data_IF_482708454675
#
_entry.id   IF_482708454675
#
_cell.length_a   1.000
_cell.length_b   1.000
_cell.length_c   1.000
_cell.angle_alpha   90.00
_cell.angle_beta   90.00
_cell.angle_gamma   90.00
#
_symmetry.space_group_name_H-M   'P 1'
#
loop_
_entity.id
_entity.type
_entity.pdbx_description
1 polymer ?
#
# COMPACT_ATOMS: atom_id res chain seq x y z
N UNK A 1 -23.40 -3.44 -24.21
CA UNK A 1 -23.71 -3.17 -23.66
C UNK A 1 -22.55 -3.69 -22.21
N UNK A 2 -22.99 -5.13 -21.97
CA UNK A 2 -22.25 -5.78 -20.57
C UNK A 2 -20.04 -5.36 -21.25
N UNK A 3 -20.01 -5.71 -22.02
CA UNK A 3 -18.16 -5.22 -22.26
C UNK A 3 -17.93 -3.65 -21.87
N UNK A 4 -18.27 -3.00 -22.74
CA UNK A 4 -18.09 -1.53 -21.92
C UNK A 4 -18.61 -1.40 -20.07
N UNK A 5 -19.37 -1.88 -19.68
CA UNK A 5 -19.36 -1.86 -18.63
C UNK A 5 -17.63 -2.45 -17.77
N UNK A 6 -18.14 -3.54 -18.34
CA UNK A 6 -16.75 -4.17 -17.53
C UNK A 6 -15.13 -3.16 -17.67
N UNK A 7 -14.82 -3.13 -18.96
CA UNK A 7 -14.08 -2.01 -19.44
C UNK A 7 -13.85 -0.74 -18.82
N UNK A 8 -14.88 -0.56 -18.65
CA UNK A 8 -15.18 1.33 -17.91
C UNK A 8 -15.00 1.03 -16.62
N UNK A 9 -15.55 -0.36 -15.70
CA UNK A 9 -14.84 -0.96 -14.42
C UNK A 9 -13.59 -1.04 -14.27
N UNK A 10 -12.94 -1.54 -15.27
CA UNK A 10 -11.16 -2.00 -15.00
C UNK A 10 -10.80 -1.07 -15.09
N UNK A 11 -10.89 0.23 -15.91
CA UNK A 11 -10.47 1.37 -16.30
C UNK A 11 -10.02 2.26 -14.99
N UNK A 12 -11.69 2.49 -14.56
CA UNK A 12 -11.83 2.92 -13.34
C UNK A 12 -10.87 2.44 -12.06
N UNK A 13 -10.77 1.17 -11.96
CA UNK A 13 -10.09 0.50 -10.56
C UNK A 13 -8.66 0.91 -10.86
N UNK A 14 -7.92 0.89 -12.11
CA UNK A 14 -6.79 0.90 -12.99
C UNK A 14 -6.43 2.58 -12.29
N UNK A 15 -7.18 3.30 -12.59
CA UNK A 15 -7.14 4.93 -12.56
C UNK A 15 -7.23 5.19 -10.97
N UNK A 16 -7.41 4.83 -10.00
CA UNK A 16 -8.16 5.15 -8.51
C UNK A 16 -6.51 5.31 -8.31
N UNK A 17 -5.32 4.68 -7.86
CA UNK A 17 -4.31 4.47 -6.96
C UNK A 17 -3.64 6.39 -7.63
N UNK A 18 -3.50 6.28 -8.34
CA UNK A 18 -3.44 7.49 -9.62
C UNK A 18 -4.09 9.07 -9.06
N UNK A 19 -5.29 8.81 -9.57
CA UNK A 19 -5.96 9.90 -8.56
C UNK A 19 -6.15 10.28 -7.33
N UNK A 20 -6.16 8.83 -6.90
CA UNK A 20 -6.44 9.44 -5.20
C UNK A 20 -4.58 9.81 -5.27
N UNK A 21 -3.72 9.14 -5.25
CA UNK A 21 -2.13 10.40 -5.39
C UNK A 21 -2.24 11.83 -6.07
N UNK A 22 -2.61 12.24 -6.96
CA UNK A 22 -2.81 13.46 -7.51
C UNK A 22 -3.29 14.16 -6.85
N UNK A 23 -4.83 13.87 -6.62
CA UNK A 23 -5.49 14.89 -5.15
C UNK A 23 -4.84 14.86 -4.27
N UNK A 24 -3.92 13.83 -3.42
CA UNK A 24 -3.58 14.18 -2.55
C UNK A 24 -2.54 15.43 -2.16
N UNK A 25 -1.85 15.31 -3.51
CA UNK A 25 -0.69 16.22 -3.59
C UNK A 25 -0.70 17.62 -4.00
N UNK A 26 -1.92 17.74 -5.16
CA UNK A 26 -2.49 18.87 -5.53
C UNK A 26 -3.23 19.67 -4.68
N UNK A 27 -4.18 19.01 -3.83
CA UNK A 27 -4.91 19.43 -2.94
C UNK A 27 -4.51 19.83 -1.65
N UNK A 28 -3.72 18.50 -1.58
CA UNK A 28 -3.30 18.91 0.20
C UNK A 28 -4.45 18.18 1.05
N UNK A 29 -4.41 18.82 2.26
CA UNK A 29 -4.95 18.46 3.25
C UNK A 29 -6.95 18.91 3.22
N UNK A 30 -7.83 18.69 3.38
CA UNK A 30 -9.09 18.46 3.31
C UNK A 30 -9.82 18.90 4.26
N UNK A 31 -10.92 19.44 4.73
CA UNK A 31 -11.66 19.29 5.77
C UNK A 31 -12.44 17.67 5.82
N UNK A 32 -12.51 16.91 7.19
CA UNK A 32 -12.96 15.79 6.64
C UNK A 32 -14.30 15.70 6.39
N UNK A 33 -14.84 16.71 6.56
CA UNK A 33 -16.64 17.15 6.05
C UNK A 33 -16.60 17.24 4.18
N UNK A 34 -15.09 17.06 3.80
CA UNK A 34 -15.35 17.18 2.75
C UNK A 34 -15.12 15.86 1.89
N UNK A 35 -14.03 15.36 2.80
CA UNK A 35 -13.22 14.37 1.92
C UNK A 35 -13.95 12.72 2.14
N UNK A 36 -14.57 12.64 3.48
CA UNK A 36 -14.95 11.54 3.80
C UNK A 36 -16.72 11.36 2.72
N UNK A 37 -17.28 12.27 2.60
CA UNK A 37 -18.52 11.74 1.33
C UNK A 37 -17.92 11.69 0.30
N UNK A 38 -17.20 12.43 -0.20
CA UNK A 38 -16.32 11.97 -1.32
C UNK A 38 -15.44 10.15 -1.65
N UNK A 39 -15.16 10.07 -0.36
CA UNK A 39 -14.57 8.55 -0.57
C UNK A 39 -15.42 7.69 -0.35
N UNK A 40 -16.30 7.50 0.52
CA UNK A 40 -17.44 7.11 0.70
C UNK A 40 -18.31 6.79 -0.78
N UNK A 41 -18.38 7.67 -1.86
CA UNK A 41 -19.05 7.90 -2.69
C UNK A 41 -17.58 6.60 -3.56
N UNK A 42 -16.67 7.09 -3.42
CA UNK A 42 -15.70 6.25 -3.90
C UNK A 42 -15.21 4.65 -4.08
N UNK A 43 -15.40 4.59 -2.44
CA UNK A 43 -15.72 3.09 -2.18
C UNK A 43 -16.82 2.29 -2.60
N UNK A 44 -17.85 3.11 -2.74
CA UNK A 44 -19.15 2.38 -3.10
C UNK A 44 -19.19 2.25 -5.19
N UNK A 45 -18.53 3.43 -5.80
CA UNK A 45 -18.29 2.99 -7.12
C UNK A 45 -17.02 2.27 -7.40
N UNK A 46 -16.01 1.57 -6.50
CA UNK A 46 -15.43 0.69 -6.47
C UNK A 46 -15.49 -0.94 -6.26
N UNK A 47 -16.62 -1.14 -5.15
CA UNK A 47 -17.25 -2.07 -5.31
C UNK A 47 -18.70 -2.48 -6.24
N UNK A 48 -19.06 -1.22 -6.80
CA UNK A 48 -19.79 -1.38 -8.15
C UNK A 48 -19.05 -2.30 -8.93
N UNK A 49 -17.80 -1.29 -9.27
CA UNK A 49 -16.40 -2.06 -10.43
C UNK A 49 -16.09 -3.39 -10.23
N UNK A 50 -15.66 -3.69 -8.75
CA UNK A 50 -15.35 -4.72 -8.54
C UNK A 50 -16.82 -6.34 -8.41
N UNK A 51 -17.78 -5.83 -8.01
CA UNK A 51 -18.54 -6.97 -8.63
C UNK A 51 -19.04 -7.23 -9.81
N UNK A 52 -18.57 -6.30 -10.80
CA UNK A 52 -19.49 -5.84 -12.44
C UNK A 52 -17.24 -6.78 -13.11
N UNK A 53 -17.20 -6.70 -12.87
CA UNK A 53 -15.65 -7.07 -13.08
C UNK A 53 -15.19 -8.54 -12.72
N UNK A 54 -16.10 -9.06 -11.44
CA UNK A 54 -15.62 -10.44 -10.74
C UNK A 54 -16.83 -10.87 -11.19
N UNK A 55 -17.93 -10.48 -11.58
CA UNK A 55 -19.80 -11.30 -11.98
C UNK A 55 -19.01 -12.94 -12.38
N UNK A 56 -18.01 -12.89 -13.66
CA UNK A 56 -18.18 -14.14 -14.12
C UNK A 56 -16.59 -14.91 -13.54
N UNK A 57 -15.75 -14.38 -12.69
CA UNK A 57 -14.69 -15.31 -12.21
C UNK A 57 -15.18 -16.39 -11.05
N UNK A 58 -14.50 -17.20 -11.33
CA UNK A 58 -14.20 -18.47 -10.07
C UNK A 58 -14.33 -17.52 -8.62
N UNK A 59 -14.92 -18.36 -8.06
CA UNK A 59 -15.67 -17.72 -6.61
C UNK A 59 -13.82 -17.52 -5.47
N UNK A 60 -13.48 -18.74 -6.23
CA UNK A 60 -11.72 -18.66 -5.18
C UNK A 60 -10.88 -17.58 -5.36
N UNK A 61 -10.62 -17.09 -6.83
CA UNK A 61 -10.67 -15.85 -7.40
C UNK A 61 -10.81 -14.47 -6.62
N UNK A 62 -12.25 -14.77 -6.83
CA UNK A 62 -12.57 -13.54 -6.15
C UNK A 62 -12.64 -12.93 -4.55
N UNK A 63 -12.62 -14.37 -3.99
CA UNK A 63 -12.64 -14.13 -2.33
C UNK A 63 -10.86 -13.97 -2.40
N UNK A 64 -9.38 -14.43 -2.83
CA UNK A 64 -8.79 -13.55 -2.76
C UNK A 64 -8.19 -12.33 -3.27
N UNK A 65 -8.97 -11.93 -3.92
CA UNK A 65 -8.56 -10.55 -4.69
C UNK A 65 -9.46 -9.51 -4.04
N UNK A 66 -10.24 -9.58 -3.24
CA UNK A 66 -11.62 -8.35 -2.68
C UNK A 66 -11.00 -7.92 -1.55
N UNK A 67 -9.92 -8.69 -0.77
CA UNK A 67 -9.02 -8.21 0.63
C UNK A 67 -8.19 -6.98 -0.30
N UNK A 68 -7.12 -7.41 -1.41
CA UNK A 68 -6.57 -6.30 -1.81
C UNK A 68 -7.53 -5.02 -2.82
N UNK A 69 -8.64 -5.63 -3.15
CA UNK A 69 -9.32 -4.18 -3.61
C UNK A 69 -9.92 -3.54 -2.54
N UNK A 70 -10.16 -4.12 -1.36
CA UNK A 70 -10.90 -3.11 -0.37
C UNK A 70 -9.50 -2.43 0.70
N UNK A 71 -8.64 -3.05 0.74
CA UNK A 71 -6.90 -2.61 1.07
C UNK A 71 -6.36 -1.06 0.54
N UNK A 72 -7.02 -0.83 -0.80
CA UNK A 72 -6.55 0.04 -1.18
C UNK A 72 -8.09 1.31 -1.57
N UNK A 73 -9.50 0.48 -1.34
CA UNK A 73 -10.28 1.69 -1.07
C UNK A 73 -10.50 2.35 0.15
N UNK A 74 -9.87 1.78 1.21
CA UNK A 74 -9.75 2.20 2.44
C UNK A 74 -8.21 3.45 2.13
N UNK A 75 -7.18 3.42 1.62
CA UNK A 75 -6.08 3.86 1.38
C UNK A 75 -6.65 5.27 0.81
N UNK A 76 -7.39 5.11 -0.44
CA UNK A 76 -8.34 6.12 -1.13
C UNK A 76 -8.62 7.38 -0.19
N UNK A 77 -9.02 7.31 1.00
CA UNK A 77 -9.46 8.44 2.09
C UNK A 77 -8.20 9.09 1.96
N UNK A 78 -7.05 8.86 1.50
CA UNK A 78 -5.76 9.75 1.48
C UNK A 78 -5.61 10.69 0.65
N UNK A 79 -7.08 10.56 -0.35
CA UNK A 79 -7.07 11.90 -1.12
C UNK A 79 -7.23 12.92 -0.87
N UNK A 80 -7.22 12.85 0.23
CA UNK A 80 -8.19 14.25 1.02
C UNK A 80 -7.46 14.37 1.85
N UNK A 81 -7.03 13.88 3.30
CA UNK A 81 -6.33 13.55 4.28
C UNK A 81 -5.13 14.22 3.76
N UNK A 82 -4.31 14.03 2.46
CA UNK A 82 -3.33 14.95 1.66
C UNK A 82 -1.96 14.26 2.08
N UNK A 83 -0.27 14.58 1.86
CA UNK A 83 0.41 14.05 2.32
C UNK A 83 0.52 14.24 3.83
N UNK A 84 1.30 13.21 4.50
CA UNK A 84 1.98 13.08 6.22
C UNK A 84 2.16 14.93 6.55
N UNK A 85 1.80 15.36 7.46
CA UNK A 85 2.65 16.99 7.81
C UNK A 85 4.17 16.61 7.69
N UNK A 86 4.61 17.76 7.71
CA UNK A 86 6.65 17.93 7.51
C UNK A 86 6.72 18.70 8.67
N UNK A 87 5.73 19.33 9.30
CA UNK A 87 6.43 19.67 10.63
C UNK A 87 5.41 18.97 11.66
N UNK A 88 6.25 19.30 12.97
CA UNK A 88 5.83 18.66 14.47
C UNK A 88 4.09 19.42 14.50
N UNK A 89 4.42 20.96 14.28
CA UNK A 89 3.44 21.75 14.53
C UNK A 89 2.12 21.19 13.83
N UNK A 90 2.26 21.24 12.57
CA UNK A 90 1.49 20.69 11.85
C UNK A 90 0.92 18.92 12.20
N UNK A 91 2.04 18.27 12.56
CA UNK A 91 1.53 17.08 12.53
C UNK A 91 0.17 17.20 14.04
N UNK A 92 0.71 17.86 14.79
CA UNK A 92 0.25 17.84 16.36
C UNK A 92 -1.43 18.45 16.10
N UNK A 93 -1.32 19.32 15.33
CA UNK A 93 -2.39 19.95 14.98
C UNK A 93 -3.38 19.13 14.08
N UNK A 94 -2.80 18.10 13.72
CA UNK A 94 -3.80 16.96 13.11
C UNK A 94 -3.88 15.54 13.61
N UNK A 95 -3.22 15.64 14.79
CA UNK A 95 -2.93 13.91 15.90
C UNK A 95 -3.74 12.99 15.46
N UNK A 96 -5.04 13.38 15.64
CA UNK A 96 -6.37 12.58 15.34
C UNK A 96 -6.13 11.77 13.85
N UNK A 97 -6.39 12.62 13.09
CA UNK A 97 -6.19 12.45 11.52
C UNK A 97 -4.86 11.34 11.18
N UNK A 98 -3.60 11.67 11.94
CA UNK A 98 -2.52 10.67 11.38
C UNK A 98 -2.50 9.67 12.16
N UNK A 99 -3.02 9.28 13.91
CA UNK A 99 -3.58 8.13 14.27
C UNK A 99 -4.45 7.53 13.42
N UNK A 100 -5.54 8.26 12.75
CA UNK A 100 -6.38 7.16 11.77
C UNK A 100 -5.70 6.87 10.34
N UNK A 101 -5.06 7.77 10.01
CA UNK A 101 -4.00 7.57 8.76
C UNK A 101 -3.13 6.05 9.16
N UNK A 102 -2.30 6.13 10.06
CA UNK A 102 -1.67 5.20 10.34
C UNK A 102 -2.78 3.85 10.45
N UNK A 103 -3.69 3.76 11.27
CA UNK A 103 -4.88 2.81 11.01
C UNK A 103 -5.41 2.42 9.98
N UNK A 104 -5.47 3.27 8.91
CA UNK A 104 -6.30 2.88 7.88
C UNK A 104 -5.15 2.03 7.29
N UNK A 105 -3.84 2.17 7.36
CA UNK A 105 -2.41 1.79 6.76
C UNK A 105 -2.16 0.10 7.53
N UNK A 106 -2.66 0.34 8.51
CA UNK A 106 -1.98 -1.22 9.31
C UNK A 106 -3.64 -2.46 8.67
N UNK A 107 -4.84 -1.63 8.52
CA UNK A 107 -5.74 -2.66 8.20
C UNK A 107 -5.59 -2.77 7.04
N UNK A 108 -5.01 -1.83 6.18
CA UNK A 108 -4.94 -1.99 4.60
C UNK A 108 -3.45 -3.09 4.39
N UNK A 109 -2.94 -3.03 4.87
CA UNK A 109 -1.63 -4.01 4.81
C UNK A 109 -2.16 -5.28 5.82
N UNK A 110 -2.73 -5.79 6.30
CA UNK A 110 -3.58 -7.17 7.35
C UNK A 110 -4.57 -7.42 6.09
N UNK A 111 -5.44 -6.45 5.55
CA UNK A 111 -6.07 -6.85 4.33
C UNK A 111 -5.39 -7.14 3.25
N UNK A 112 -4.23 -6.92 2.46
CA UNK A 112 -3.37 -7.26 1.92
C UNK A 112 -2.37 -8.35 1.69
N UNK A 113 -2.50 -8.86 3.33
CA UNK A 113 -1.42 -9.95 3.55
C UNK A 113 -2.88 -11.04 3.33
N UNK A 114 -3.80 -11.16 3.54
CA UNK A 114 -5.39 -12.15 4.14
C UNK A 114 -5.21 -12.57 2.23
N UNK A 115 -5.33 -11.44 1.82
CA UNK A 115 -5.91 -11.69 0.08
C UNK A 115 -4.75 -12.21 -0.83
N UNK A 116 -3.16 -11.95 -0.42
CA UNK A 116 -2.12 -12.71 -1.28
C UNK A 116 -2.19 -14.08 -0.48
N UNK A 117 -2.78 -14.18 0.88
CA UNK A 117 -2.35 -15.73 1.14
C UNK A 117 -3.55 -16.41 0.86
N UNK A 118 -4.94 -16.15 0.55
CA UNK A 118 -6.07 -16.67 -0.10
C UNK A 118 -5.25 -16.96 -1.48
N UNK A 119 -4.99 -15.91 -2.25
CA UNK A 119 -4.19 -16.28 -3.97
C UNK A 119 -3.18 -17.19 -3.78
N UNK A 120 -2.22 -17.46 -2.74
CA UNK A 120 -1.25 -18.48 -3.19
C UNK A 120 -2.17 -20.09 -2.85
N UNK A 121 -3.34 -19.81 -2.44
CA UNK A 121 -4.47 -21.29 -2.05
C UNK A 121 -4.74 -21.49 -3.56
N UNK A 122 -4.69 -20.50 -4.16
CA UNK A 122 -5.08 -20.97 -5.69
C UNK A 122 -3.99 -21.40 -6.48
N UNK A 123 -2.99 -21.24 -6.27
CA UNK A 123 -1.99 -21.36 -7.25
C UNK A 123 -1.56 -22.90 -6.64
N UNK A 124 -1.88 -23.84 -7.68
CA UNK A 124 -1.51 -25.12 -6.91
C UNK A 124 -0.59 -26.26 -7.95
N UNK A 125 -0.29 -25.14 -8.85
CA UNK A 125 1.31 -26.17 -9.73
C UNK A 125 2.64 -26.11 -9.03
N UNK A 126 3.20 -26.94 -9.70
CA UNK A 126 4.47 -27.24 -8.42
C UNK A 126 5.47 -25.65 -8.69
N UNK A 127 5.39 -25.09 -9.54
CA UNK A 127 6.49 -24.06 -10.01
C UNK A 127 5.61 -22.70 -8.99
N UNK A 128 4.60 -22.57 -9.22
CA UNK A 128 3.29 -21.45 -8.85
C UNK A 128 3.56 -21.48 -7.27
N UNK A 129 3.34 -22.47 -6.90
CA UNK A 129 3.31 -23.01 -5.17
C UNK A 129 4.83 -22.71 -4.67
N UNK A 130 5.95 -22.99 -5.35
CA UNK A 130 7.02 -22.76 -4.55
C UNK A 130 7.30 -21.11 -4.24
N UNK A 131 7.01 -20.46 -5.91
CA UNK A 131 7.15 -18.69 -5.55
C UNK A 131 6.23 -18.21 -4.68
N UNK A 132 4.73 -18.38 -4.79
CA UNK A 132 3.58 -18.33 -3.97
C UNK A 132 3.99 -18.51 -2.56
N UNK A 133 4.66 -19.47 -2.12
CA UNK A 133 5.45 -20.21 -0.99
C UNK A 133 6.58 -19.01 -0.70
N UNK A 134 7.54 -18.62 -1.00
CA UNK A 134 8.21 -17.64 -1.23
C UNK A 134 7.80 -16.40 -0.85
N UNK A 135 6.95 -16.03 -1.34
CA UNK A 135 6.30 -14.82 -1.25
C UNK A 135 5.14 -14.57 -0.24
N UNK A 136 4.86 -15.77 -0.17
CA UNK A 136 3.96 -15.75 1.53
C UNK A 136 4.81 -15.70 2.91
N UNK A 137 6.21 -16.54 2.74
CA UNK A 137 7.16 -16.47 3.89
C UNK A 137 7.35 -14.87 4.04
N UNK A 138 7.59 -14.32 2.72
CA UNK A 138 7.97 -12.60 2.99
C UNK A 138 6.94 -11.68 3.46
N UNK A 139 5.88 -11.98 2.75
CA UNK A 139 4.99 -11.33 3.51
C UNK A 139 4.53 -11.39 5.22
N UNK A 140 4.60 -12.71 5.79
CA UNK A 140 4.02 -13.22 6.49
C UNK A 140 5.44 -12.64 8.04
N UNK A 141 6.54 -12.39 7.49
CA UNK A 141 7.54 -11.39 8.05
C UNK A 141 7.41 -9.85 8.14
N UNK A 142 7.38 -9.65 6.58
CA UNK A 142 6.63 -8.37 6.66
C UNK A 142 5.61 -7.14 7.27
N UNK A 143 4.54 -8.52 7.07
CA UNK A 143 3.54 -7.75 7.73
C UNK A 143 3.61 -7.14 9.60
N UNK A 144 4.26 -8.07 10.74
CA UNK A 144 4.27 -7.70 11.95
C UNK A 144 5.42 -6.35 12.03
N UNK A 145 6.52 -6.62 11.04
CA UNK A 145 7.29 -5.25 10.92
C UNK A 145 6.32 -4.24 10.21
N UNK A 146 6.19 -4.25 9.18
CA UNK A 146 5.13 -2.57 8.79
C UNK A 146 3.79 -2.23 10.03
N UNK A 147 3.13 -3.02 10.49
CA UNK A 147 2.43 -3.08 11.33
C UNK A 147 3.29 -2.36 12.91
N UNK A 148 3.85 -2.44 13.33
CA UNK A 148 5.30 -1.89 14.25
C UNK A 148 5.26 -0.71 13.92
N UNK A 149 6.01 -0.38 12.40
CA UNK A 149 6.51 0.59 11.87
C UNK A 149 5.38 1.85 11.73
N UNK A 150 3.87 1.53 11.53
CA UNK A 150 2.90 2.17 11.34
C UNK A 150 2.40 2.88 12.97
N UNK A 151 2.78 1.82 13.93
CA UNK A 151 2.58 2.11 15.22
C UNK A 151 3.31 3.44 15.71
N UNK A 152 4.96 2.71 15.17
CA UNK A 152 5.81 3.80 15.19
C UNK A 152 5.33 5.54 15.09
N UNK A 153 5.38 5.35 13.81
CA UNK A 153 4.86 7.11 12.41
C UNK A 153 3.43 7.22 13.51
N UNK A 154 2.37 6.70 13.74
CA UNK A 154 0.81 7.26 14.13
C UNK A 154 1.24 7.06 15.78
N UNK A 155 1.33 6.51 16.32
CA UNK A 155 1.34 6.83 17.78
C UNK A 155 2.18 7.44 18.37
N UNK A 156 3.61 6.25 18.37
CA UNK A 156 5.22 7.41 19.11
C UNK A 156 5.27 8.49 18.71
N UNK A 157 5.51 8.59 17.59
CA UNK A 157 5.93 9.89 16.83
C UNK A 157 4.78 11.27 16.89
N UNK A 158 3.93 10.80 16.96
CA UNK A 158 2.65 12.01 17.79
C UNK A 158 2.98 12.44 18.87
N UNK A 159 2.70 11.34 20.04
CA UNK A 159 3.13 11.73 21.25
C UNK A 159 4.91 12.53 21.49
N UNK A 160 5.50 12.11 20.85
CA UNK A 160 6.79 12.67 20.70
C UNK A 160 6.73 14.08 20.59
N UNK A 161 5.64 14.49 19.72
CA UNK A 161 5.53 16.01 18.96
C UNK A 161 4.82 16.53 20.00
N UNK A 162 3.57 15.81 20.44
CA UNK A 162 2.95 16.52 22.01
C UNK A 162 3.94 16.81 22.62
N UNK A 163 4.77 16.11 23.28
CA UNK A 163 5.55 16.58 24.26
C UNK A 163 6.93 17.46 24.04
N UNK A 164 7.24 17.11 22.70
CA UNK A 164 8.72 18.08 22.68
C UNK A 164 8.45 18.40 21.11
N UNK A 165 7.61 19.59 21.04
CA UNK A 165 7.18 20.55 19.69
C UNK A 165 8.57 20.89 19.23
N UNK A 166 9.17 21.17 19.86
CA UNK A 166 10.40 21.51 19.18
C UNK A 166 11.83 21.19 19.61
N UNK A 167 12.52 21.16 18.13
CA UNK A 167 13.94 20.14 18.63
C UNK A 167 15.50 20.64 19.41
N UNK A 168 14.90 22.08 19.73
CA UNK A 168 15.47 22.81 20.99
C UNK A 168 15.02 22.17 22.56
N UNK A 169 13.81 21.62 22.43
CA UNK A 169 13.05 21.38 23.91
C UNK A 169 14.11 20.82 24.61
N UNK A 170 14.57 21.66 25.73
CA UNK A 170 15.19 21.43 26.83
C UNK A 170 15.00 20.27 27.67
N UNK A 171 15.55 18.76 27.83
CA UNK A 171 15.38 17.86 28.71
C UNK A 171 14.78 16.65 27.67
N UNK A 172 14.80 16.88 26.21
CA UNK A 172 14.14 15.96 25.20
C UNK A 172 15.47 14.42 25.63
N UNK A 173 14.43 13.45 25.61
CA UNK A 173 15.23 12.34 26.19
C UNK A 173 16.26 11.53 24.87
N UNK A 174 17.58 11.71 24.97
CA UNK A 174 18.76 10.95 23.70
C UNK A 174 17.81 9.37 23.25
N UNK A 175 17.46 8.75 23.92
CA UNK A 175 16.69 7.66 23.65
C UNK A 175 16.12 7.30 22.28
N UNK A 176 15.09 8.80 22.32
CA UNK A 176 14.16 9.01 21.27
C UNK A 176 14.51 8.73 19.54
N UNK A 177 16.03 9.38 19.27
CA UNK A 177 17.02 9.40 18.46
C UNK A 177 17.11 8.06 18.04
N UNK A 178 17.59 6.70 18.94
CA UNK A 178 17.96 5.69 19.21
C UNK A 178 16.66 4.97 18.37
N UNK A 179 15.68 4.86 18.90
CA UNK A 179 14.05 4.43 18.27
C UNK A 179 13.80 5.24 16.79
N UNK A 180 14.17 6.34 16.39
CA UNK A 180 14.18 6.73 15.60
C UNK A 180 14.63 5.82 14.39
N UNK A 181 16.13 5.59 14.85
CA UNK A 181 17.31 5.06 13.99
C UNK A 181 16.98 3.52 13.27
N UNK A 182 16.30 2.94 14.80
CA UNK A 182 15.75 1.52 14.90
C UNK A 182 14.53 1.16 13.61
N UNK A 183 13.51 1.85 14.01
CA UNK A 183 12.55 1.94 13.08
C UNK A 183 12.49 2.81 11.85
N UNK A 184 14.12 3.19 11.15
CA UNK A 184 14.12 3.61 9.87
C UNK A 184 14.96 1.87 9.29
N UNK A 185 15.59 1.44 10.61
CA UNK A 185 15.97 -0.11 9.88
C UNK A 185 14.98 -1.10 9.50
N UNK A 186 14.06 -0.95 10.42
CA UNK A 186 12.39 -1.97 10.31
C UNK A 186 12.10 -1.37 9.02
N UNK A 187 11.93 -0.29 8.97
CA UNK A 187 11.17 0.10 7.41
C UNK A 187 12.18 -0.16 6.01
N UNK A 188 13.20 -0.73 6.39
CA UNK A 188 14.12 -0.77 4.94
C UNK A 188 13.49 -2.63 4.82
N UNK A 189 14.14 -2.76 5.86
CA UNK A 189 13.34 -4.76 6.00
C UNK A 189 12.22 -5.09 5.87
N UNK A 190 11.19 -4.36 6.34
CA UNK A 190 9.96 -4.38 5.97
C UNK A 190 9.54 -4.04 4.14
N UNK A 191 9.81 -2.96 3.91
CA UNK A 191 9.73 -2.14 2.78
C UNK A 191 10.06 -3.68 1.68
N UNK A 192 11.56 -3.94 2.10
CA UNK A 192 11.97 -4.95 0.88
C UNK A 192 11.54 -6.14 1.12
N UNK A 193 10.99 -6.72 2.29
CA UNK A 193 10.26 -7.91 2.14
C UNK A 193 9.12 -7.90 1.38
N UNK A 194 8.38 -6.67 1.45
CA UNK A 194 6.82 -6.91 0.79
C UNK A 194 7.26 -6.22 -0.98
N UNK A 195 7.94 -5.92 -1.34
CA UNK A 195 8.62 -5.88 -2.59
C UNK A 195 8.78 -6.94 -3.09
N UNK A 196 9.88 -7.76 -2.22
CA UNK A 196 10.04 -9.36 -2.76
C UNK A 196 9.14 -10.15 -2.82
N UNK A 197 8.27 -9.86 -1.71
CA UNK A 197 6.90 -11.17 -1.87
C UNK A 197 5.70 -10.63 -2.55
N UNK A 198 5.73 -9.75 -3.14
CA UNK A 198 4.76 -9.02 -4.29
C UNK A 198 5.08 -9.21 -5.86
N UNK A 199 6.71 -9.34 -5.81
CA UNK A 199 7.42 -10.09 -6.76
C UNK A 199 7.34 -11.15 -6.92
N UNK A 200 7.63 -12.28 -6.24
CA UNK A 200 7.12 -13.63 -6.04
C UNK A 200 5.95 -14.20 -6.37
N UNK A 201 4.74 -13.00 -5.82
CA UNK A 201 3.60 -13.70 -6.28
C UNK A 201 3.26 -12.86 -7.82
N UNK A 202 3.58 -12.16 -8.18
CA UNK A 202 3.57 -11.91 -9.84
C UNK A 202 4.03 -12.82 -10.45
N UNK A 203 5.37 -13.52 -10.00
CA UNK A 203 5.75 -14.31 -10.73
C UNK A 203 4.93 -15.96 -10.95
N UNK A 204 4.18 -16.15 -9.81
CA UNK A 204 3.67 -17.28 -9.68
C UNK A 204 2.48 -17.13 -10.56
N UNK A 205 1.62 -15.92 -10.52
CA UNK A 205 0.29 -15.86 -10.85
C UNK A 205 0.76 -15.87 -12.36
N UNK A 206 1.94 -15.30 -13.04
CA UNK A 206 2.21 -15.39 -13.97
C UNK A 206 2.68 -16.83 -14.82
N UNK A 207 3.18 -17.88 -13.64
CA UNK A 207 3.37 -19.18 -14.17
C UNK A 207 2.17 -20.27 -14.30
N UNK A 208 0.96 -19.47 -13.65
CA UNK A 208 -0.43 -20.09 -13.80
C UNK A 208 -0.97 -19.38 -15.11
N UNK A 209 -1.14 -18.71 -15.73
CA UNK A 209 -1.07 -18.33 -16.83
C UNK A 209 -2.61 -17.38 -16.66
N UNK A 210 -2.16 -16.73 -15.27
CA UNK A 210 -3.59 -16.20 -14.56
C UNK A 210 -2.71 -14.14 -14.80
N UNK A 211 -2.10 -14.13 -14.76
CA UNK A 211 -0.86 -12.76 -15.12
C UNK A 211 -0.58 -13.00 -16.82
N UNK A 212 -0.48 -11.73 -17.66
CA UNK A 212 0.35 -12.01 -18.35
C UNK A 212 1.86 -11.63 -18.57
N UNK A 213 2.82 -11.90 -19.38
CA UNK A 213 4.16 -11.70 -19.18
C UNK A 213 4.98 -10.67 -18.91
N UNK A 214 4.34 -9.06 -19.65
CA UNK A 214 4.41 -7.79 -19.38
C UNK A 214 3.90 -7.36 -18.36
N UNK A 215 2.48 -7.67 -17.66
CA UNK A 215 2.50 -7.04 -16.51
C UNK A 215 3.20 -7.53 -15.59
N UNK A 216 3.77 -8.89 -15.31
CA UNK A 216 4.58 -9.57 -14.54
C UNK A 216 6.16 -8.84 -14.55
N UNK A 217 6.48 -8.66 -15.67
CA UNK A 217 7.66 -8.05 -15.91
C UNK A 217 7.76 -7.05 -15.33
N UNK A 218 6.63 -5.59 -15.76
CA UNK A 218 6.88 -4.62 -15.07
C UNK A 218 6.08 -4.51 -13.69
N UNK A 219 5.70 -5.45 -13.29
CA UNK A 219 5.30 -5.46 -11.85
C UNK A 219 6.95 -6.52 -10.82
N UNK A 220 7.25 -6.79 -11.59
CA UNK A 220 8.64 -7.16 -10.73
C UNK A 220 9.99 -5.90 -11.09
N UNK A 221 10.01 -5.06 -11.97
CA UNK A 221 10.47 -4.00 -12.68
C UNK A 221 10.08 -2.62 -11.58
N UNK A 222 9.22 -2.47 -11.18
CA UNK A 222 9.03 -1.45 -9.84
C UNK A 222 9.06 -1.80 -8.82
N UNK A 223 8.90 -3.55 -8.15
CA UNK A 223 9.38 -4.17 -7.00
C UNK A 223 10.98 -3.80 -6.87
N UNK A 224 11.28 -4.30 -8.44
CA UNK A 224 12.97 -4.45 -7.47
C UNK A 224 13.35 -2.54 -7.82
N UNK A 225 12.69 -1.53 -8.28
CA UNK A 225 13.61 -0.43 -8.24
C UNK A 225 12.38 -0.01 -6.91
N UNK A 226 11.91 -0.22 -6.32
CA UNK A 226 11.01 0.00 -5.15
C UNK A 226 12.21 -0.65 -4.09
N UNK A 227 12.57 -1.59 -4.11
CA UNK A 227 14.12 -2.55 -3.61
C UNK A 227 14.99 -1.48 -3.67
N UNK A 228 15.76 -1.21 -4.33
CA UNK A 228 17.01 0.16 -4.96
C UNK A 228 16.85 0.81 -4.45
N UNK A 229 15.71 1.32 -4.79
CA UNK A 229 15.72 2.96 -4.03
C UNK A 229 15.18 2.95 -2.63
N UNK A 230 14.56 2.22 -2.08
CA UNK A 230 14.48 1.85 -0.59
C UNK A 230 15.43 1.55 0.21
N UNK A 231 16.96 1.52 -0.44
CA UNK A 231 18.26 0.68 0.18
C UNK A 231 18.91 1.75 -0.05
N UNK A 232 18.57 2.74 -0.64
CA UNK A 232 19.36 4.16 -0.65
C UNK A 232 19.84 4.97 0.56
N UNK A 233 20.69 5.74 0.66
CA UNK A 233 20.74 6.53 1.82
C UNK A 233 20.16 8.03 1.95
N UNK A 234 19.58 8.47 3.35
CA UNK A 234 18.19 9.47 2.59
C UNK A 234 19.17 11.15 2.47
N UNK A 235 19.88 11.03 2.21
CA UNK A 235 20.93 12.34 1.39
C UNK A 235 21.34 12.62 0.20
N UNK A 236 20.43 11.59 -0.40
CA UNK A 236 20.46 11.77 -2.11
C UNK A 236 19.91 13.35 -2.77
N UNK A 237 20.92 14.18 -3.84
CA UNK A 237 20.39 14.90 -4.25
C UNK A 237 18.81 14.41 -5.03
N UNK A 238 17.69 15.47 -5.36
CA UNK A 238 17.25 15.56 -6.04
C UNK A 238 17.79 15.31 -7.88
N UNK A 239 16.43 14.29 -8.23
CA UNK A 239 14.95 14.08 -8.49
C UNK A 239 15.24 12.50 -7.17
N UNK A 240 16.28 12.00 -7.01
CA UNK A 240 17.07 10.64 -6.18
C UNK A 240 16.53 10.72 -4.91
N UNK A 241 16.63 11.91 -3.98
CA UNK A 241 15.64 12.02 -2.64
C UNK A 241 14.08 11.55 -2.75
N UNK A 242 13.41 12.42 -3.95
CA UNK A 242 11.77 12.25 -4.23
C UNK A 242 11.24 10.40 -4.07
N UNK A 243 12.49 10.12 -5.10
CA UNK A 243 11.96 8.28 -5.68
C UNK A 243 12.24 7.67 -4.33
N UNK A 244 13.35 7.80 -3.46
CA UNK A 244 13.54 7.17 -2.36
C UNK A 244 12.18 7.27 -1.38
N UNK A 245 11.80 8.71 -1.10
CA UNK A 245 10.77 8.88 -0.39
C UNK A 245 9.71 7.79 -1.01
N UNK A 246 9.14 8.21 -1.88
CA UNK A 246 8.03 7.45 -2.50
C UNK A 246 8.71 5.84 -2.71
N UNK A 247 9.69 5.35 -2.76
CA UNK A 247 9.42 3.89 -2.42
C UNK A 247 9.24 3.39 -0.95
N UNK A 248 9.40 4.16 0.04
CA UNK A 248 8.72 3.67 1.16
C UNK A 248 7.82 4.02 1.42
N UNK A 249 6.67 5.15 0.96
CA UNK A 249 5.36 5.77 0.90
C UNK A 249 4.72 3.91 1.32
N UNK A 250 4.19 3.97 2.65
CA UNK A 250 3.50 2.86 2.81
C UNK A 250 1.94 2.40 2.04
N UNK A 251 1.38 3.36 1.75
CA UNK A 251 -0.08 3.28 0.85
C UNK A 251 0.63 2.39 -1.17
N UNK A 252 2.33 2.87 -1.05
CA UNK A 252 2.87 3.04 -3.14
C UNK A 252 3.72 1.03 -2.60
N UNK A 253 3.67 1.11 -1.21
CA UNK A 253 3.90 -0.68 -1.28
C UNK A 253 3.09 -1.94 -1.27
N UNK A 254 1.76 -1.20 -1.22
CA UNK A 254 0.60 -1.70 -1.82
C UNK A 254 -0.21 -1.13 -2.58
N UNK A 255 0.39 -0.78 -3.87
CA UNK A 255 0.25 -0.42 -4.69
C UNK A 255 -0.19 -1.94 -5.55
N UNK A 256 1.18 -2.30 -6.17
CA UNK A 256 1.14 -3.67 -6.65
C UNK A 256 0.34 -4.86 -6.63
N UNK A 257 0.06 -5.24 -5.42
CA UNK A 257 -0.81 -5.94 -4.50
C UNK A 257 -2.67 -5.97 -5.21
N UNK A 258 -2.67 -4.88 -5.31
CA UNK A 258 -3.83 -4.15 -5.90
C UNK A 258 -3.77 -3.94 -7.21
N UNK A 259 -2.96 -3.74 -8.31
CA UNK A 259 -3.01 -4.04 -9.54
C UNK A 259 -3.01 -5.44 -10.03
N UNK A 260 -2.33 -6.43 -9.39
CA UNK A 260 -2.58 -7.47 -9.37
C UNK A 260 -3.91 -7.93 -9.04
N UNK A 261 -4.54 -7.34 -8.36
CA UNK A 261 -6.22 -7.73 -8.40
C UNK A 261 -6.65 -7.52 -8.87
N UNK A 262 -7.20 -6.05 -9.82
CA UNK A 262 -7.41 -5.14 -10.76
C UNK A 262 -7.26 -6.23 -12.14
N UNK A 263 -5.78 -7.01 -12.47
CA UNK A 263 -6.05 -7.43 -13.37
C UNK A 263 -6.04 -9.23 -13.49
N UNK A 264 -6.61 -9.65 -12.46
CA UNK A 264 -6.57 -10.94 -11.95
C UNK A 264 -8.31 -10.91 -12.13
N UNK A 265 -8.74 -9.74 -12.21
CA UNK A 265 -10.55 -9.81 -12.03
C UNK A 265 -10.46 -9.19 -13.38
N UNK A 266 -9.52 -8.97 -14.34
CA UNK A 266 -10.05 -8.71 -16.40
C UNK A 266 -9.39 -10.51 -16.38
N UNK A 267 -8.40 -10.45 -16.20
CA UNK A 267 -8.62 -11.62 -17.25
C UNK A 267 -7.98 -13.44 -16.71
N UNK A 268 -8.74 -13.41 -15.70
CA UNK A 268 -8.89 -15.09 -15.18
C UNK A 268 -10.06 -15.35 -15.86
N UNK A 269 -9.78 -16.71 -16.45
CA UNK A 269 -10.51 -17.43 -17.31
C UNK A 269 -11.15 -18.57 -16.36
#
# INVERSE_FOLDING_TARGET
MKVFSQVLSYVFLLAVPFLVTVSAFTFGHLSYAVYLPGWFVNILFMFFAFRKLGYEKEQAIRRAVWPLIVSWALISVFAGMGPPPSTAKAWVALALEQQVRYCVLILSGVLTTVGLFRLRETLTGNSEFRYAQIGKIMILIALPLFVANMIYWGFFLTEVFIKYPSQRTLGKPGWIQTVSVSFTVVRLIEVTLLYLGTAAFAYAIKKSGKLNPTACKIYALFCILGIILNLLPGNLPEPLATANYVSYIPAITLLIPYLMAVNLLKNAK
#
